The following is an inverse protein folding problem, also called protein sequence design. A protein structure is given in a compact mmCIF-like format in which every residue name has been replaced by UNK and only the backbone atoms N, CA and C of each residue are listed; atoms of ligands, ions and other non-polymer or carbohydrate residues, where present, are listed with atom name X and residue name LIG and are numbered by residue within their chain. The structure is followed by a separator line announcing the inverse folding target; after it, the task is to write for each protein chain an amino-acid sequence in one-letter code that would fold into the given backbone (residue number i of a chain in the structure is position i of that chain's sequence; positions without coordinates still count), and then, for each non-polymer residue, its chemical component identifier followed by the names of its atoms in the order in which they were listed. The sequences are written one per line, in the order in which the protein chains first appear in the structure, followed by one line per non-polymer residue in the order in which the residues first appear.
data_IF_384724975319
#
_entry.id   IF_384724975319
#
_cell.length_a   1.000
_cell.length_b   1.000
_cell.length_c   1.000
_cell.angle_alpha   90.00
_cell.angle_beta   90.00
_cell.angle_gamma   90.00
#
_symmetry.space_group_name_H-M   'P 1'
#
loop_
_entity.id
_entity.type
_entity.pdbx_description
1 polymer ?
#
# COMPACT_ATOMS: atom_id res chain seq x y z
N UNK A 1 3.13 -3.65 11.50
CA UNK A 1 2.76 -3.25 12.83
C UNK A 1 1.76 -2.96 13.10
N UNK A 2 0.88 -2.39 12.59
CA UNK A 2 -0.64 -2.42 12.54
C UNK A 2 -1.67 -4.01 12.51
N UNK A 3 -2.22 -4.35 13.00
CA UNK A 3 -3.23 -5.35 13.23
C UNK A 3 -4.10 -5.52 11.62
N UNK A 4 -4.83 -6.44 11.76
CA UNK A 4 -5.75 -6.77 10.34
C UNK A 4 -6.37 -5.43 10.06
N UNK A 5 -7.45 -4.84 10.96
CA UNK A 5 -8.02 -3.50 10.49
C UNK A 5 -7.86 -2.16 11.59
N UNK A 6 -7.74 -1.50 11.77
CA UNK A 6 -8.44 -0.39 12.63
C UNK A 6 -8.84 -0.83 14.13
N UNK A 7 -10.04 -1.44 13.89
CA UNK A 7 -10.40 -2.19 15.14
C UNK A 7 -10.02 -3.19 15.81
N UNK A 8 -8.63 -4.07 15.44
CA UNK A 8 -8.25 -5.26 15.66
C UNK A 8 -7.03 -4.74 17.10
N UNK A 9 -7.37 -5.04 17.90
CA UNK A 9 -6.64 -5.03 19.47
C UNK A 9 -5.58 -5.93 19.86
N UNK A 10 -5.37 -6.62 18.70
CA UNK A 10 -3.94 -7.21 18.44
C UNK A 10 -3.85 -8.44 20.01
N UNK A 11 -5.12 -8.76 20.36
CA UNK A 11 -5.29 -9.74 21.63
C UNK A 11 -3.94 -10.80 21.39
N UNK A 12 -3.48 -11.43 20.06
CA UNK A 12 -2.44 -12.49 20.18
C UNK A 12 -1.11 -12.24 20.29
N UNK A 13 -0.98 -10.79 20.72
CA UNK A 13 1.11 -10.19 20.84
C UNK A 13 0.41 -9.31 21.63
N UNK A 14 1.75 -9.06 22.52
CA UNK A 14 2.02 -7.95 23.20
C UNK A 14 2.64 -6.99 22.89
N UNK A 15 1.85 -5.63 23.66
CA UNK A 15 3.13 -4.50 23.07
C UNK A 15 4.15 -4.00 22.74
N UNK A 16 4.78 -5.39 23.73
CA UNK A 16 6.84 -5.23 24.35
C UNK A 16 6.95 -5.87 22.70
N UNK A 17 6.81 -7.20 22.59
CA UNK A 17 6.86 -8.08 21.37
C UNK A 17 6.95 -6.87 20.15
N UNK A 18 5.89 -6.45 19.85
CA UNK A 18 5.69 -5.34 18.67
C UNK A 18 6.74 -3.82 18.71
N UNK A 19 6.93 -3.41 19.86
CA UNK A 19 8.38 -2.52 20.19
C UNK A 19 9.96 -3.43 19.93
N UNK A 20 10.31 -4.48 20.16
CA UNK A 20 10.84 -5.34 19.76
C UNK A 20 11.35 -5.72 18.43
N UNK A 21 10.41 -6.04 17.43
CA UNK A 21 10.06 -6.60 15.96
C UNK A 21 10.34 -4.64 15.31
N UNK A 22 10.30 -3.45 15.75
CA UNK A 22 10.66 -2.11 15.41
C UNK A 22 11.30 -2.12 15.42
N UNK A 23 12.18 -2.38 16.57
CA UNK A 23 13.91 -2.23 16.58
C UNK A 23 14.56 -3.16 15.25
N UNK A 24 13.85 -3.88 14.45
CA UNK A 24 14.70 -4.91 13.23
C UNK A 24 14.11 -4.30 11.85
N UNK A 25 13.22 -3.32 12.18
CA UNK A 25 12.43 -3.01 10.58
C UNK A 25 13.60 -2.93 9.90
N UNK A 26 13.42 -3.58 8.49
CA UNK A 26 14.11 -3.47 7.47
C UNK A 26 14.91 -2.00 6.66
N UNK A 27 13.79 -0.71 6.70
CA UNK A 27 13.65 0.33 6.46
C UNK A 27 14.90 1.23 7.11
N UNK A 28 14.59 0.86 8.50
CA UNK A 28 15.50 1.52 9.58
C UNK A 28 16.99 1.15 9.29
N UNK A 29 17.48 -0.52 9.18
CA UNK A 29 18.47 -1.11 9.15
C UNK A 29 19.05 -0.22 7.45
N UNK A 30 18.45 -0.32 7.15
CA UNK A 30 18.71 0.00 5.64
C UNK A 30 19.18 1.43 5.73
N UNK A 31 18.80 2.39 6.19
CA UNK A 31 19.20 3.64 6.32
C UNK A 31 20.03 3.85 7.68
N UNK A 32 20.82 3.00 8.56
CA UNK A 32 21.28 2.73 8.97
C UNK A 32 23.07 2.52 8.48
N UNK A 33 22.99 1.63 7.76
CA UNK A 33 23.78 1.31 6.28
C UNK A 33 24.36 2.36 5.41
N UNK A 34 23.02 3.22 4.82
CA UNK A 34 23.06 4.10 4.39
C UNK A 34 24.17 5.21 5.19
N UNK A 35 23.86 5.59 6.23
CA UNK A 35 24.50 6.69 6.44
C UNK A 35 25.84 6.16 7.21
N UNK A 36 26.10 5.04 7.70
CA UNK A 36 27.42 4.27 8.23
C UNK A 36 27.85 4.73 7.36
N UNK A 37 27.72 3.99 5.65
CA UNK A 37 28.81 4.35 4.44
C UNK A 37 28.88 5.86 4.01
N UNK A 38 27.96 6.33 4.29
CA UNK A 38 27.92 8.18 3.66
C UNK A 38 27.04 7.24 2.48
N UNK A 39 26.49 6.81 1.86
CA UNK A 39 26.03 6.54 0.44
C UNK A 39 25.34 7.32 0.13
N UNK A 40 24.30 8.22 0.86
CA UNK A 40 23.34 9.32 0.48
C UNK A 40 23.14 10.45 1.72
N UNK A 41 23.62 11.43 1.37
CA UNK A 41 23.07 12.37 2.57
C UNK A 41 21.67 12.39 3.16
N UNK A 42 21.56 12.99 4.40
CA UNK A 42 19.89 12.84 4.99
C UNK A 42 19.23 13.94 4.63
N UNK A 43 19.56 15.15 3.28
CA UNK A 43 18.96 15.74 2.61
C UNK A 43 18.29 14.94 1.41
N UNK A 44 19.50 14.00 1.11
CA UNK A 44 18.89 12.97 -0.50
C UNK A 44 17.93 12.04 0.33
N UNK A 45 17.62 11.86 1.46
CA UNK A 45 16.65 10.53 2.06
C UNK A 45 15.74 11.38 2.42
N UNK A 46 15.02 12.64 3.04
CA UNK A 46 14.27 12.76 3.31
C UNK A 46 13.42 13.47 2.02
N UNK A 47 14.62 14.50 0.33
CA UNK A 47 13.96 14.64 -0.70
C UNK A 47 13.01 12.91 -1.37
N UNK A 48 13.28 11.82 -0.71
CA UNK A 48 12.81 10.35 -1.27
C UNK A 48 11.64 10.00 -0.58
N UNK A 49 11.42 10.30 1.04
CA UNK A 49 10.64 10.30 1.92
C UNK A 49 9.28 11.11 1.44
N UNK A 50 9.79 12.50 1.34
CA UNK A 50 8.99 13.55 0.65
C UNK A 50 8.49 12.98 -0.91
N UNK A 51 8.94 12.52 -1.32
CA UNK A 51 8.14 12.21 -3.03
C UNK A 51 7.63 10.93 -2.63
N UNK A 52 8.10 10.33 -1.92
CA UNK A 52 7.01 9.32 -1.29
C UNK A 52 5.64 9.14 -0.98
N UNK A 53 5.67 10.54 -0.01
CA UNK A 53 4.37 11.08 0.53
C UNK A 53 3.72 11.70 -0.40
N UNK A 54 4.10 12.45 -1.33
CA UNK A 54 3.05 12.79 -2.80
C UNK A 54 2.33 12.55 -3.12
N UNK A 55 3.88 11.27 -3.73
CA UNK A 55 3.05 9.85 -4.47
C UNK A 55 1.48 9.39 -3.63
N UNK A 56 1.74 9.18 -2.38
CA UNK A 56 0.82 8.78 -1.54
C UNK A 56 -0.66 9.72 -1.74
N UNK A 57 -0.01 10.98 -1.72
CA UNK A 57 -1.32 11.60 -1.80
C UNK A 57 -1.96 12.04 -2.82
N UNK A 58 -1.19 11.96 -3.88
CA UNK A 58 -1.85 11.54 -5.53
C UNK A 58 -2.61 10.55 -5.99
N UNK A 59 -2.41 9.11 -4.94
CA UNK A 59 -3.25 7.85 -5.22
C UNK A 59 -4.77 8.35 -4.30
N UNK A 60 -4.53 9.00 -3.19
CA UNK A 60 -5.59 9.32 -2.13
C UNK A 60 -6.79 9.98 -3.79
N UNK A 61 -5.59 11.27 -3.88
CA UNK A 61 -6.71 11.60 -5.21
C UNK A 61 -7.12 11.54 -5.94
N UNK A 62 -6.53 10.53 -6.69
CA UNK A 62 -6.92 9.91 -8.28
C UNK A 62 -7.98 8.75 -7.57
N UNK A 63 -8.06 8.37 -6.25
CA UNK A 63 -8.80 7.15 -5.53
C UNK A 63 -10.21 8.27 -5.44
N UNK A 64 -10.53 9.23 -5.26
CA UNK A 64 -11.73 10.18 -4.75
C UNK A 64 -12.21 10.68 -5.65
N UNK A 65 -11.28 11.35 -6.81
CA UNK A 65 -11.84 11.96 -8.02
C UNK A 65 -12.20 11.09 -9.43
N UNK A 66 -11.87 9.71 -9.26
CA UNK A 66 -12.69 8.69 -10.37
C UNK A 66 -13.99 8.24 -9.99
N UNK A 67 -14.55 7.93 -11.39
CA UNK A 67 -15.50 7.76 -11.42
C UNK A 67 -16.02 6.52 -10.90
N UNK A 68 -17.04 6.06 -10.56
CA UNK A 68 -17.45 4.69 -10.51
C UNK A 68 -18.02 3.99 -11.55
N UNK A 69 -17.39 2.70 -11.66
CA UNK A 69 -17.34 1.90 -12.96
C UNK A 69 -18.70 1.91 -13.76
N UNK A 70 -18.87 1.73 -14.50
CA UNK A 70 -20.00 1.84 -15.73
C UNK A 70 -20.71 0.21 -15.36
N UNK A 71 -22.07 0.35 -15.36
CA UNK A 71 -22.62 -1.09 -15.18
C UNK A 71 -22.50 -2.27 -16.29
N UNK A 72 -21.59 -1.96 -16.88
CA UNK A 72 -21.69 -2.88 -18.32
C UNK A 72 -20.00 -3.15 -17.96
N UNK A 73 -19.70 -3.05 -17.15
CA UNK A 73 -17.92 -3.40 -16.24
C UNK A 73 -18.42 -4.60 -15.38
N UNK A 74 -19.50 -4.88 -14.64
CA UNK A 74 -19.84 -5.58 -13.88
C UNK A 74 -20.07 -7.03 -15.12
N UNK A 75 -20.06 -7.23 -16.07
CA UNK A 75 -20.27 -8.63 -16.72
C UNK A 75 -18.61 -8.03 -17.87
N UNK A 76 -17.84 -7.37 -17.74
CA UNK A 76 -17.00 -7.68 -18.85
C UNK A 76 -14.98 -7.81 -17.91
N UNK A 77 -15.23 -7.64 -16.78
CA UNK A 77 -14.20 -8.46 -16.05
C UNK A 77 -14.38 -9.84 -15.46
N UNK A 78 -15.45 -10.36 -15.61
CA UNK A 78 -15.93 -11.52 -14.54
C UNK A 78 -14.81 -13.12 -15.52
N UNK A 79 -15.26 -13.08 -16.96
CA UNK A 79 -14.17 -13.82 -17.42
C UNK A 79 -12.79 -13.58 -18.03
N UNK A 80 -11.88 -14.25 -18.30
CA UNK A 80 -10.58 -14.10 -19.39
C UNK A 80 -11.30 -13.88 -20.78
N UNK A 81 -12.24 -14.54 -21.31
CA UNK A 81 -12.93 -14.92 -22.61
C UNK A 81 -14.24 -13.54 -22.77
N UNK A 82 -13.99 -12.83 -23.59
CA UNK A 82 -15.11 -11.66 -24.34
C UNK A 82 -16.32 -12.54 -24.21
N UNK A 83 -16.30 -13.71 -24.86
CA UNK A 83 -17.67 -14.41 -25.53
C UNK A 83 -17.87 -15.73 -24.16
N UNK A 84 -17.88 -15.89 -23.14
CA UNK A 84 -18.20 -16.71 -22.62
C UNK A 84 -20.22 -17.28 -22.69
N UNK A 85 -20.20 -18.14 -23.55
CA UNK A 85 -21.56 -18.16 -24.38
C UNK A 85 -22.81 -18.47 -23.05
N UNK A 86 -22.74 -18.23 -22.16
CA UNK A 86 -23.49 -18.94 -21.23
C UNK A 86 -23.67 -16.97 -20.23
N UNK A 87 -22.61 -16.11 -20.18
CA UNK A 87 -23.32 -15.00 -19.84
C UNK A 87 -24.43 -14.17 -20.91
N UNK A 88 -25.57 -13.78 -20.52
CA UNK A 88 -26.48 -12.84 -21.82
C UNK A 88 -25.43 -11.13 -21.22
N UNK A 89 -25.41 -11.33 -22.94
CA UNK A 89 -24.38 -9.71 -22.80
C UNK A 89 -25.21 -8.34 -22.96
N UNK A 90 -26.74 -8.65 -22.34
CA UNK A 90 -27.60 -7.81 -22.42
C UNK A 90 -28.60 -8.15 -21.03
N UNK A 91 -28.62 -7.06 -20.67
CA UNK A 91 -29.87 -6.55 -19.61
C UNK A 91 -30.86 -5.71 -20.48
#
# INVERSE_FOLDING_TARGET
YRGHSMSDAQHYRTKEEVEEYKKIDPITQVLDIIKENNYATEAEVEAIDQRVNDLVAECEKFAEESPFPEAQQLYDVVYDQENYPFIPHRL
#
